data_IF_895004527408
#
_entry.id   IF_895004527408
#
_cell.length_a   1.000
_cell.length_b   1.000
_cell.length_c   1.000
_cell.angle_alpha   90.00
_cell.angle_beta   90.00
_cell.angle_gamma   90.00
#
_symmetry.space_group_name_H-M   'P 1'
#
loop_
_entity.id
_entity.type
_entity.pdbx_description
1 polymer ?
#
# COMPACT_ATOMS: atom_id res chain seq x y z
N UNK A 1 7.85 11.19 -16.36
CA UNK A 1 7.70 9.92 -15.33
C UNK A 1 6.96 10.10 -14.96
N UNK A 2 6.30 8.78 -15.17
CA UNK A 2 4.42 8.37 -14.55
C UNK A 2 4.51 8.45 -12.60
N UNK A 3 3.99 8.94 -12.62
CA UNK A 3 3.92 9.39 -10.98
C UNK A 3 4.02 7.96 -10.21
N UNK A 4 3.64 7.08 -10.91
CA UNK A 4 3.46 5.37 -10.53
C UNK A 4 4.59 4.86 -10.78
N UNK A 5 5.97 4.93 -11.18
CA UNK A 5 6.97 4.44 -11.59
C UNK A 5 7.59 4.18 -10.69
N UNK A 6 7.97 5.10 -9.56
CA UNK A 6 8.58 5.15 -8.23
C UNK A 6 7.89 3.96 -7.45
N UNK A 7 6.50 4.17 -7.17
CA UNK A 7 5.82 3.42 -5.92
C UNK A 7 5.73 2.29 -6.79
N UNK A 8 5.54 1.46 -7.75
CA UNK A 8 5.49 0.29 -8.04
C UNK A 8 6.95 -0.27 -8.36
N UNK A 9 8.05 0.39 -8.96
CA UNK A 9 9.52 -0.25 -8.49
C UNK A 9 9.66 -0.59 -7.48
N UNK A 10 9.47 0.33 -6.57
CA UNK A 10 9.80 0.07 -4.93
C UNK A 10 8.83 -1.12 -4.23
N UNK A 11 7.73 -1.05 -4.44
CA UNK A 11 7.01 -2.19 -4.01
C UNK A 11 7.18 -3.74 -4.63
N UNK A 12 7.56 -3.12 -5.92
CA UNK A 12 8.25 -4.86 -6.28
C UNK A 12 9.63 -5.14 -5.77
N UNK A 13 10.03 -4.62 -5.96
CA UNK A 13 11.77 -4.85 -5.26
C UNK A 13 11.83 -4.99 -3.93
N UNK A 14 10.59 -4.07 -3.38
CA UNK A 14 10.61 -4.56 -1.45
C UNK A 14 10.42 -5.92 -1.27
N UNK A 15 8.93 -6.27 -1.69
CA UNK A 15 8.04 -7.04 -1.83
C UNK A 15 9.22 -8.52 -1.97
N UNK A 16 9.87 -8.37 -3.22
CA UNK A 16 10.64 -9.20 -4.02
C UNK A 16 11.84 -9.38 -2.72
N UNK A 17 12.66 -8.60 -2.06
CA UNK A 17 13.67 -8.65 -1.58
C UNK A 17 13.09 -9.33 -0.01
N UNK A 18 11.93 -8.85 0.30
CA UNK A 18 11.60 -9.66 1.69
C UNK A 18 11.08 -11.03 1.71
N UNK A 19 10.90 -11.40 0.19
CA UNK A 19 10.93 -12.89 0.14
C UNK A 19 12.36 -13.80 -0.10
N UNK A 20 13.40 -13.20 -0.49
CA UNK A 20 14.62 -13.56 -0.87
C UNK A 20 14.93 -14.17 -2.43
N UNK A 21 14.04 -13.59 -3.04
CA UNK A 21 13.78 -13.99 -4.42
C UNK A 21 14.97 -13.47 -5.48
N UNK A 22 15.05 -13.58 -6.54
CA UNK A 22 15.37 -13.06 -7.74
C UNK A 22 14.49 -12.74 -8.65
N UNK A 23 14.91 -11.60 -9.56
CA UNK A 23 14.12 -11.44 -10.72
C UNK A 23 13.34 -12.49 -11.53
N UNK A 24 13.91 -13.59 -11.91
CA UNK A 24 13.63 -14.57 -12.35
C UNK A 24 13.01 -15.24 -12.02
N UNK A 25 13.47 -15.61 -10.97
CA UNK A 25 12.55 -16.27 -9.81
C UNK A 25 10.67 -16.03 -9.87
N UNK A 26 10.52 -14.63 -9.59
CA UNK A 26 9.68 -13.95 -9.90
C UNK A 26 8.87 -13.85 -11.27
N UNK A 27 10.06 -13.51 -11.78
CA UNK A 27 9.30 -14.19 -13.29
C UNK A 27 8.37 -15.59 -13.85
N UNK A 28 9.08 -16.24 -13.10
CA UNK A 28 8.61 -17.55 -13.16
C UNK A 28 7.48 -17.78 -12.47
N UNK A 29 7.04 -17.35 -11.08
CA UNK A 29 6.35 -17.76 -10.17
C UNK A 29 5.20 -16.82 -10.83
N UNK A 30 4.89 -15.47 -11.75
CA UNK A 30 4.10 -14.61 -12.16
C UNK A 30 3.53 -15.33 -13.66
N UNK A 31 4.53 -15.88 -14.33
CA UNK A 31 4.05 -16.63 -15.32
C UNK A 31 5.18 -15.75 -16.48
N UNK A 32 6.00 -14.76 -16.12
CA UNK A 32 6.06 -13.63 -17.22
C UNK A 32 7.25 -13.22 -17.65
N UNK A 33 8.07 -12.60 -18.14
CA UNK A 33 9.50 -12.97 -19.00
C UNK A 33 10.45 -11.67 -17.74
N UNK A 34 11.23 -12.67 -17.12
CA UNK A 34 12.35 -11.64 -16.75
C UNK A 34 12.46 -10.24 -16.68
N UNK A 35 12.57 -9.82 -18.15
CA UNK A 35 13.22 -8.85 -18.74
C UNK A 35 12.10 -7.62 -18.32
N UNK A 36 10.80 -7.72 -17.81
CA UNK A 36 9.60 -7.20 -17.40
C UNK A 36 9.76 -6.96 -16.35
N UNK A 37 9.64 -7.60 -15.51
CA UNK A 37 10.68 -7.34 -14.12
C UNK A 37 11.63 -6.41 -13.87
N UNK A 38 12.50 -6.78 -14.77
CA UNK A 38 13.62 -5.92 -14.36
C UNK A 38 13.10 -4.07 -15.01
N UNK A 39 12.58 -4.45 -15.85
CA UNK A 39 11.92 -2.98 -16.41
C UNK A 39 10.65 -2.51 -15.55
N UNK A 40 10.17 -3.41 -14.24
CA UNK A 40 8.84 -2.40 -13.67
C UNK A 40 9.88 -2.08 -12.32
N UNK A 41 10.81 -2.71 -12.09
CA UNK A 41 11.91 -2.49 -10.72
C UNK A 41 12.81 -1.40 -11.28
N UNK A 42 12.54 -0.62 -12.39
CA UNK A 42 13.45 0.36 -12.60
C UNK A 42 12.76 1.92 -12.36
N UNK A 43 13.04 2.50 -11.60
CA UNK A 43 12.67 4.00 -11.43
C UNK A 43 12.90 4.51 -12.08
N UNK A 44 14.04 4.26 -13.32
CA UNK A 44 14.59 5.42 -14.00
C UNK A 44 13.76 5.09 -15.28
N UNK A 45 12.46 4.21 -15.57
CA UNK A 45 12.52 3.48 -16.90
C UNK A 45 10.93 4.15 -16.51
N UNK A 46 9.79 4.43 -17.47
CA UNK A 46 9.04 4.91 -17.48
C UNK A 46 7.84 3.32 -17.57
N UNK A 47 8.33 2.52 -16.98
CA UNK A 47 7.24 1.54 -16.74
C UNK A 47 5.81 1.70 -16.65
N UNK A 48 5.04 0.76 -17.73
CA UNK A 48 3.64 1.17 -17.53
C UNK A 48 2.90 -0.23 -18.12
N UNK A 49 3.38 -1.19 -17.48
CA UNK A 49 2.91 -2.80 -17.92
C UNK A 49 1.47 -2.86 -17.47
N UNK A 50 1.10 -3.40 -18.62
CA UNK A 50 -0.54 -3.96 -18.75
C UNK A 50 -1.05 -4.85 -17.49
N UNK A 51 -2.23 -4.54 -17.54
CA UNK A 51 -2.82 -5.28 -16.16
C UNK A 51 -2.43 -6.70 -16.28
N UNK A 52 -3.11 -6.89 -17.75
CA UNK A 52 -2.27 -8.65 -17.37
C UNK A 52 -0.92 -9.09 -17.28
N UNK A 53 -0.02 -8.77 -17.34
CA UNK A 53 1.56 -8.81 -16.60
C UNK A 53 1.33 -8.19 -15.50
N UNK A 54 0.66 -6.94 -14.46
CA UNK A 54 0.84 -6.89 -13.51
C UNK A 54 0.43 -7.23 -12.58
N UNK A 55 -0.94 -8.07 -12.78
CA UNK A 55 -1.31 -8.60 -11.66
C UNK A 55 -1.02 -9.85 -11.04
N UNK A 56 -0.56 -10.98 -12.06
CA UNK A 56 0.28 -11.95 -11.39
C UNK A 56 1.54 -11.36 -10.63
N UNK A 57 2.32 -10.77 -11.27
CA UNK A 57 3.22 -10.35 -10.36
C UNK A 57 2.92 -10.22 -9.21
N UNK A 58 1.99 -8.55 -8.33
CA UNK A 58 1.07 -8.07 -7.56
C UNK A 58 0.64 -9.34 -6.61
N UNK A 59 0.08 -10.37 -7.31
CA UNK A 59 0.12 -11.46 -6.60
C UNK A 59 0.71 -12.37 -6.14
N UNK A 60 1.90 -12.86 -7.27
CA UNK A 60 3.30 -13.50 -6.83
C UNK A 60 3.86 -13.11 -5.74
N UNK A 61 4.09 -11.60 -6.05
CA UNK A 61 4.47 -11.02 -4.36
C UNK A 61 3.87 -10.68 -3.45
N UNK A 62 2.63 -10.85 -3.05
CA UNK A 62 1.85 -10.74 -2.02
C UNK A 62 2.06 -8.93 -1.71
N UNK A 63 1.87 -8.63 -2.90
CA UNK A 63 2.21 -6.56 -2.70
C UNK A 63 0.37 -6.40 -1.88
N UNK A 64 0.76 -5.65 -1.40
CA UNK A 64 -0.38 -4.55 -0.68
C UNK A 64 -0.76 -3.47 -1.92
N UNK A 65 -2.50 -3.76 -2.62
CA UNK A 65 -2.56 -2.56 -4.17
C UNK A 65 -1.60 -1.26 -3.49
N UNK A 66 -2.25 -0.60 -2.20
CA UNK A 66 -1.93 0.33 -1.46
C UNK A 66 -0.52 0.72 -1.67
N UNK A 67 0.40 0.20 -1.91
CA UNK A 67 1.87 1.04 -1.61
C UNK A 67 2.19 1.31 -3.32
N UNK A 68 1.10 0.87 -3.94
CA UNK A 68 1.71 1.23 -5.70
C UNK A 68 0.76 2.52 -5.94
N UNK A 69 -0.24 2.65 -5.39
CA UNK A 69 -1.55 3.18 -5.55
C UNK A 69 -1.69 4.33 -4.56
N UNK A 70 -1.48 4.36 -3.70
CA UNK A 70 -1.61 5.30 -2.23
C UNK A 70 -0.30 5.35 -1.75
N UNK A 71 1.10 5.61 -2.42
CA UNK A 71 1.99 5.17 -1.85
C UNK A 71 2.31 6.69 -0.62
N UNK A 72 2.71 6.61 0.42
CA UNK A 72 3.16 7.70 1.56
C UNK A 72 1.56 7.75 2.46
N UNK A 73 0.51 7.09 2.37
CA UNK A 73 -0.16 6.91 3.41
C UNK A 73 0.47 5.86 4.17
N UNK A 74 1.57 6.33 5.15
CA UNK A 74 2.21 5.35 6.01
C UNK A 74 1.21 4.53 7.02
N UNK A 75 1.10 3.47 7.03
CA UNK A 75 0.54 2.58 7.67
C UNK A 75 1.54 2.33 8.82
N UNK A 76 2.65 2.44 8.78
CA UNK A 76 3.76 2.86 9.87
C UNK A 76 3.52 2.87 11.66
N UNK A 77 1.93 3.34 11.30
CA UNK A 77 1.68 3.77 12.77
C UNK A 77 1.18 2.82 13.24
N UNK A 78 1.57 2.11 14.53
CA UNK A 78 1.23 1.06 15.13
C UNK A 78 -0.01 1.10 15.77
N UNK A 79 -0.96 2.58 16.19
CA UNK A 79 -2.01 2.77 16.34
C UNK A 79 -3.07 2.74 15.18
N UNK A 80 -2.54 3.34 13.94
CA UNK A 80 -3.50 3.14 13.15
C UNK A 80 -3.28 1.76 12.32
N UNK A 81 -2.77 0.65 12.76
CA UNK A 81 -2.73 -0.43 12.48
C UNK A 81 -3.52 -0.97 13.36
N UNK A 82 -3.63 -0.68 15.07
CA UNK A 82 -4.50 -1.28 15.98
C UNK A 82 -5.66 -0.79 15.32
N UNK A 83 -6.13 0.36 15.19
CA UNK A 83 -7.59 0.88 14.76
C UNK A 83 -8.13 0.02 13.71
N UNK A 84 -7.26 0.28 12.46
CA UNK A 84 -7.33 -1.11 11.53
C UNK A 84 -8.41 -2.41 11.77
N UNK A 85 -7.25 -3.28 12.69
CA UNK A 85 -7.54 -4.20 13.19
C UNK A 85 -9.05 -4.61 14.49
N UNK A 86 -9.24 -3.32 14.89
CA UNK A 86 -9.87 -3.27 15.79
C UNK A 86 -11.50 -3.35 15.17
N UNK A 87 -11.32 -2.85 13.56
CA UNK A 87 -12.57 -2.28 13.09
C UNK A 87 -12.89 -3.38 11.75
N UNK A 88 -11.38 -4.10 11.95
CA UNK A 88 -11.66 -5.30 10.67
C UNK A 88 -12.52 -6.57 10.20
N UNK A 89 -12.87 -6.86 11.45
CA UNK A 89 -14.24 -7.63 11.60
C UNK A 89 -16.11 -6.93 11.77
N UNK A 90 -15.60 -5.44 11.67
CA UNK A 90 -17.13 -5.09 11.98
C UNK A 90 -18.03 -5.68 10.80
N UNK A 91 -19.19 -5.92 11.16
CA UNK A 91 -20.20 -5.62 10.03
C UNK A 91 -20.46 -4.73 9.44
N UNK A 92 -21.33 -4.49 8.28
CA UNK A 92 -21.67 -3.36 7.51
C UNK A 92 -22.53 -2.67 8.87
N UNK A 93 -23.49 -3.56 10.04
CA UNK A 93 -24.56 -2.27 11.04
C UNK A 93 -23.16 -1.80 11.60
N UNK A 94 -22.30 -2.53 11.91
CA UNK A 94 -21.44 -2.07 13.16
C UNK A 94 -20.62 -1.33 12.42
N UNK A 95 -20.26 -1.11 11.34
CA UNK A 95 -19.77 0.06 11.10
C UNK A 95 -20.50 1.35 10.61
N UNK A 96 -21.73 0.98 10.27
CA UNK A 96 -22.95 2.35 10.01
C UNK A 96 -22.96 3.02 11.36
N UNK A 97 -22.84 2.36 12.45
CA UNK A 97 -23.30 2.61 13.93
C UNK A 97 -21.81 3.44 14.74
N UNK A 98 -20.39 2.89 13.66
CA UNK A 98 -19.19 3.41 14.52
C UNK A 98 -18.83 4.74 13.81
N UNK A 99 -19.13 4.95 12.50
CA UNK A 99 -18.81 5.94 11.83
C UNK A 99 -19.20 7.15 12.66
N UNK A 100 -20.56 7.22 12.68
CA UNK A 100 -20.66 8.74 13.15
C UNK A 100 -19.76 9.57 14.76
N UNK A 101 -19.89 7.91 15.11
CA UNK A 101 -19.00 8.44 16.68
C UNK A 101 -17.39 8.84 16.45
N UNK A 102 -17.00 7.89 15.24
CA UNK A 102 -15.51 7.90 15.24
C UNK A 102 -15.37 9.74 14.62
N UNK A 103 -16.00 10.15 14.06
CA UNK A 103 -16.26 11.35 12.92
C UNK A 103 -16.35 12.48 13.76
N UNK A 104 -17.15 12.25 15.33
CA UNK A 104 -17.93 13.36 16.20
C UNK A 104 -16.31 13.27 17.06
N UNK A 105 -15.88 11.88 17.45
CA UNK A 105 -14.62 12.25 18.19
C UNK A 105 -13.43 12.86 17.58
N UNK A 106 -13.07 12.65 16.37
CA UNK A 106 -12.10 13.14 15.21
C UNK A 106 -12.04 14.62 15.28
N UNK A 107 -13.76 15.07 15.75
CA UNK A 107 -13.75 16.57 14.90
C UNK A 107 -13.32 17.04 16.19
N UNK A 108 -13.92 16.44 17.55
CA UNK A 108 -13.61 17.25 18.65
C UNK A 108 -12.04 17.77 19.22
N UNK A 109 -11.47 16.26 18.75
CA UNK A 109 -9.96 16.31 19.45
C UNK A 109 -9.21 17.42 18.59
N UNK A 110 -9.70 17.76 17.23
CA UNK A 110 -9.22 18.43 15.96
C UNK A 110 -9.24 20.29 16.54
N UNK A 111 -11.29 19.96 16.76
CA UNK A 111 -10.89 22.09 17.52
C UNK A 111 -10.40 21.55 18.67
N UNK A 112 -10.19 21.38 19.82
CA UNK A 112 -9.80 21.68 20.89
C UNK A 112 -8.33 20.93 20.98
N UNK A 113 -7.57 20.45 19.91
CA UNK A 113 -6.69 20.26 19.84
C UNK A 113 -5.34 21.41 19.55
N UNK A 114 -5.83 22.79 19.15
CA UNK A 114 -5.94 24.03 19.01
C UNK A 114 -5.34 25.03 19.82
N UNK A 115 -5.98 24.66 21.76
CA UNK A 115 -5.74 25.40 22.37
C UNK A 115 -4.51 24.44 23.25
N UNK A 116 -3.43 24.13 23.11
CA UNK A 116 -2.40 24.19 24.16
C UNK A 116 -1.06 23.67 22.83
N UNK A 117 -0.63 24.92 22.60
CA UNK A 117 0.81 25.24 22.27
C UNK A 117 1.08 26.16 22.41
N UNK A 118 1.53 26.66 23.76
CA UNK A 118 2.24 27.55 24.63
C UNK A 118 2.19 27.63 26.40
N UNK A 119 3.39 26.96 26.64
CA UNK A 119 4.30 27.48 27.67
C UNK A 119 5.22 26.44 28.61
#
# INVERSE_FOLDING_TARGET
MNEFTKPLADAIRQARAALGLTQEQVAELAGTDPMNIMKMENTNRNANPELATLYPVVRALNINPQDIFYPGITRDNPRIQLLQQLISDCTDSEADALIPIIRELLQFMRTNGKTHIDE
#
